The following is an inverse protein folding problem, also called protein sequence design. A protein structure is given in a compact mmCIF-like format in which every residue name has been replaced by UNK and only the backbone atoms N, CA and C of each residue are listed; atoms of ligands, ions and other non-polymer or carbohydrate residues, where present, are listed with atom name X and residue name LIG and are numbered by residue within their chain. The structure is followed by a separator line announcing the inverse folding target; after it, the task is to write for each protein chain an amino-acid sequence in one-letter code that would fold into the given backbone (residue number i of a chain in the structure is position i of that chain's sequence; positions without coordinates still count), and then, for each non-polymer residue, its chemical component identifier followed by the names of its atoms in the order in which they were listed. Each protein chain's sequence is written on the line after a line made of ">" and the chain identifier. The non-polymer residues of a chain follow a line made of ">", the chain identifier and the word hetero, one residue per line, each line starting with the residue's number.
data_IF_507972276329
#
_entry.id   IF_507972276329
#
_cell.length_a   1.000
_cell.length_b   1.000
_cell.length_c   1.000
_cell.angle_alpha   90.00
_cell.angle_beta   90.00
_cell.angle_gamma   90.00
#
_symmetry.space_group_name_H-M   'P 1'
#
loop_
_entity.id
_entity.type
_entity.pdbx_description
1 polymer ?
#
# COMPACT_ATOMS: atom_id res chain seq x y z
N UNK A 1 -4.92 7.01 -12.92
CA UNK A 1 -6.19 6.43 -12.15
C UNK A 1 -5.31 5.79 -10.99
N UNK A 2 -6.92 5.97 -9.57
CA UNK A 2 -6.17 5.86 -8.18
C UNK A 2 -7.10 4.65 -7.92
N UNK A 3 -6.13 3.80 -6.86
CA UNK A 3 -6.74 2.90 -6.07
C UNK A 3 -6.61 2.77 -4.80
N UNK A 4 -7.23 2.25 -3.87
CA UNK A 4 -7.05 2.23 -2.73
C UNK A 4 -6.45 0.83 -2.48
N UNK A 5 -5.43 1.14 -1.34
CA UNK A 5 -4.44 -0.41 -1.06
C UNK A 5 -4.81 -0.50 0.75
N UNK A 6 -5.21 -1.82 0.95
CA UNK A 6 -4.98 -2.30 2.30
C UNK A 6 -3.92 -3.33 2.60
N UNK A 7 -3.14 -2.86 3.34
CA UNK A 7 -1.90 -4.07 3.37
C UNK A 7 -2.61 -4.45 5.04
N UNK A 8 -1.82 -5.79 5.69
CA UNK A 8 -2.23 -6.00 6.66
C UNK A 8 -0.60 -6.29 7.10
N UNK A 9 -0.06 -6.06 8.68
CA UNK A 9 0.94 -5.86 9.08
C UNK A 9 1.38 -6.44 10.62
N UNK A 10 1.85 -7.67 10.78
CA UNK A 10 1.78 -7.69 12.12
C UNK A 10 2.71 -6.94 13.09
N UNK A 11 3.31 -5.75 12.67
CA UNK A 11 3.83 -4.44 14.09
C UNK A 11 2.74 -3.86 14.12
N UNK A 12 3.16 -3.59 15.79
CA UNK A 12 2.29 -2.92 16.63
C UNK A 12 2.05 -1.52 16.00
N UNK A 13 1.13 -1.52 14.43
CA UNK A 13 0.23 -0.11 13.85
C UNK A 13 -0.99 -0.43 14.57
N UNK A 14 -1.63 0.34 15.79
CA UNK A 14 -2.19 0.49 15.82
C UNK A 14 -3.84 0.55 15.17
N UNK A 15 -3.52 0.51 13.33
CA UNK A 15 -4.23 1.36 12.66
C UNK A 15 -3.71 -0.43 11.67
N UNK A 16 -4.96 -0.51 11.05
CA UNK A 16 -4.55 -1.16 9.22
C UNK A 16 -4.10 0.25 8.60
N UNK A 17 -2.75 -0.13 8.01
CA UNK A 17 -2.22 0.88 6.77
C UNK A 17 -3.50 0.79 5.40
N UNK A 18 -3.73 1.82 5.57
CA UNK A 18 -4.59 2.52 4.18
C UNK A 18 -4.25 3.55 3.62
N UNK A 19 -4.06 3.44 2.08
CA UNK A 19 -3.43 4.43 1.62
C UNK A 19 -4.12 4.74 -0.05
N UNK A 20 -3.92 5.41 -0.50
CA UNK A 20 -4.28 5.55 -2.36
C UNK A 20 -2.96 5.83 -3.20
N UNK A 21 -2.94 4.60 -4.13
CA UNK A 21 -1.88 4.82 -5.29
C UNK A 21 -1.90 5.59 -6.68
N UNK A 22 -1.61 6.31 -7.18
CA UNK A 22 -2.23 7.19 -8.09
C UNK A 22 -0.19 6.38 -9.44
N UNK A 23 -1.48 5.84 -10.36
CA UNK A 23 -0.73 5.45 -11.88
C UNK A 23 -1.34 5.88 -13.08
N UNK A 24 -0.21 6.10 -13.78
CA UNK A 24 -0.59 7.22 -15.26
C UNK A 24 -1.68 6.04 -15.74
N UNK A 25 -1.12 4.28 -15.87
CA UNK A 25 -2.35 3.74 -16.41
C UNK A 25 -2.32 2.22 -15.48
N UNK A 26 -2.90 1.44 -16.03
CA UNK A 26 -3.38 0.12 -15.56
C UNK A 26 -2.10 -0.49 -15.53
N UNK A 27 -1.21 -1.35 -16.18
CA UNK A 27 -0.04 -1.73 -16.45
C UNK A 27 0.83 -1.23 -15.66
N UNK A 28 0.99 0.00 -15.22
CA UNK A 28 2.35 0.41 -14.21
C UNK A 28 1.41 0.43 -12.45
N UNK A 29 0.26 0.45 -12.34
CA UNK A 29 -0.06 0.23 -10.96
C UNK A 29 -0.27 -1.03 -10.29
N UNK A 30 0.24 -2.05 -10.35
CA UNK A 30 1.38 -2.94 -9.77
C UNK A 30 2.05 -2.62 -9.12
N UNK A 31 3.59 -2.03 -10.00
CA UNK A 31 4.91 -1.18 -9.47
C UNK A 31 4.66 0.14 -9.05
N UNK A 32 3.38 0.70 -8.82
CA UNK A 32 3.26 1.62 -7.93
C UNK A 32 3.03 1.10 -6.47
N UNK A 33 1.78 0.33 -6.65
CA UNK A 33 1.90 -0.16 -5.25
C UNK A 33 3.34 -0.80 -4.68
N UNK A 34 3.68 -1.95 -5.47
CA UNK A 34 4.96 -1.81 -4.78
C UNK A 34 6.01 -0.70 -4.18
N UNK A 35 6.36 0.43 -4.86
CA UNK A 35 7.22 1.84 -4.58
C UNK A 35 6.00 2.23 -3.15
N UNK A 36 4.63 1.76 -3.30
CA UNK A 36 3.73 3.01 -2.11
C UNK A 36 3.99 1.93 -0.97
N UNK A 37 3.95 0.76 -1.04
CA UNK A 37 4.02 -0.24 0.22
C UNK A 37 5.37 -0.11 1.00
N UNK A 38 6.81 0.28 0.33
CA UNK A 38 8.18 0.44 0.73
C UNK A 38 8.26 1.73 1.61
N UNK A 39 7.46 2.68 0.85
CA UNK A 39 7.58 4.32 1.23
C UNK A 39 6.54 4.43 2.82
N UNK A 40 5.60 3.54 2.48
CA UNK A 40 4.28 3.18 3.75
C UNK A 40 5.47 2.55 4.92
N UNK A 41 5.82 1.53 4.83
CA UNK A 41 6.47 0.45 5.76
C UNK A 41 7.84 1.24 6.35
N UNK A 42 8.51 2.22 5.22
CA UNK A 42 9.86 3.10 5.36
C UNK A 42 11.01 2.05 5.16
N UNK A 43 10.80 0.71 4.24
CA UNK A 43 11.82 -0.02 4.14
C UNK A 43 11.93 -0.13 2.83
N UNK A 44 13.15 -0.09 2.49
CA UNK A 44 14.13 -0.46 1.02
C UNK A 44 13.90 -2.09 0.83
N UNK A 45 13.57 -2.11 -0.95
CA UNK A 45 13.72 -3.51 -1.37
C UNK A 45 14.33 -4.45 -0.66
N UNK A 46 15.73 -3.65 -0.40
CA UNK A 46 16.92 -4.56 -0.75
C UNK A 46 16.99 -5.23 1.16
N UNK A 47 16.30 -4.97 2.26
CA UNK A 47 15.44 -4.91 3.46
C UNK A 47 14.45 -5.72 3.35
N UNK A 48 13.71 -6.30 2.67
CA UNK A 48 12.39 -7.04 2.73
C UNK A 48 12.76 -8.17 1.92
N UNK A 49 12.38 -9.03 2.58
CA UNK A 49 12.10 -10.85 2.02
C UNK A 49 10.80 -10.66 1.91
N UNK A 50 10.42 -11.70 0.29
CA UNK A 50 9.34 -12.25 0.22
C UNK A 50 9.37 -13.39 0.07
N UNK A 51 8.49 -14.03 0.31
CA UNK A 51 7.83 -15.16 0.59
C UNK A 51 7.19 -16.18 -0.77
N UNK A 52 7.17 -17.76 -0.39
CA UNK A 52 6.10 -18.03 -1.65
C UNK A 52 4.43 -17.75 -1.63
N UNK A 53 4.44 -16.89 -0.22
CA UNK A 53 2.73 -16.94 -0.10
C UNK A 53 2.88 -14.81 -0.05
N UNK A 54 3.47 -14.46 -1.22
CA UNK A 54 3.75 -13.23 -1.20
C UNK A 54 3.91 -12.05 0.24
N UNK A 55 4.13 -12.65 1.02
CA UNK A 55 4.24 -12.66 2.38
C UNK A 55 5.64 -11.19 2.54
N UNK A 56 5.65 -10.09 2.94
CA UNK A 56 6.78 -9.21 2.76
C UNK A 56 7.46 -9.82 4.32
N UNK A 57 8.95 -9.93 4.49
CA UNK A 57 9.26 -10.01 6.20
C UNK A 57 10.28 -8.99 6.08
N UNK A 58 10.54 -8.53 7.28
CA UNK A 58 11.76 -8.02 7.73
C UNK A 58 12.35 -8.56 9.12
N UNK A 59 13.49 -9.20 9.55
CA UNK A 59 13.40 -9.95 10.80
C UNK A 59 12.34 -10.47 11.28
N UNK A 60 11.80 -10.06 13.00
CA UNK A 60 10.26 -10.55 13.34
C UNK A 60 8.60 -9.84 12.64
N UNK A 61 9.10 -9.33 12.17
CA UNK A 61 7.99 -8.09 11.20
C UNK A 61 7.62 -8.60 9.76
N UNK A 62 6.38 -8.82 9.13
CA UNK A 62 5.60 -8.91 8.15
C UNK A 62 4.74 -8.43 8.09
N UNK A 63 4.49 -7.88 6.11
CA UNK A 63 2.76 -7.39 5.99
C UNK A 63 2.82 -8.22 4.31
N UNK A 64 1.11 -7.87 4.35
CA UNK A 64 0.80 -8.26 2.97
C UNK A 64 -0.05 -7.56 2.25
N UNK A 65 -0.25 -7.24 1.00
CA UNK A 65 -1.44 -6.77 0.49
C UNK A 65 -2.71 -7.32 0.97
N UNK A 66 -3.07 -7.26 1.15
CA UNK A 66 -5.06 -7.63 1.77
C UNK A 66 -5.77 -7.72 0.81
N UNK A 67 -6.12 -6.12 0.10
CA UNK A 67 -7.08 -5.65 -0.81
C UNK A 67 -6.63 -4.33 -1.62
N UNK A 68 -7.09 -4.16 -2.84
CA UNK A 68 -7.22 -3.27 -3.86
C UNK A 68 -8.37 -3.11 -4.55
N UNK A 69 -8.59 -2.00 -4.53
CA UNK A 69 -10.31 -0.88 -4.57
C UNK A 69 -9.62 -0.51 -5.68
N UNK A 70 -10.02 0.14 -7.21
CA UNK A 70 -10.43 0.65 -8.34
C UNK A 70 -11.03 1.96 -7.51
N UNK A 71 -10.50 3.36 -7.58
CA UNK A 71 -11.54 4.84 -7.09
C UNK A 71 -11.38 5.70 -8.22
N UNK A 72 -12.79 6.13 -8.10
CA UNK A 72 -13.01 7.30 -8.73
C UNK A 72 -12.47 8.61 -8.01
N UNK A 73 -11.76 9.56 -8.89
CA UNK A 73 -11.24 10.74 -8.34
C UNK A 73 -11.95 11.27 -7.08
N UNK A 74 -13.29 11.59 -7.57
CA UNK A 74 -14.31 12.12 -6.28
C UNK A 74 -14.32 11.01 -4.84
N UNK A 75 -14.00 9.72 -5.50
CA UNK A 75 -13.67 8.67 -4.28
C UNK A 75 -13.09 9.22 -3.42
N UNK A 76 -11.54 9.25 -4.02
CA UNK A 76 -10.35 9.59 -3.85
C UNK A 76 -9.74 10.82 -3.05
N UNK A 77 -10.81 11.38 -3.43
CA UNK A 77 -10.83 13.25 -2.71
C UNK A 77 -11.25 13.37 -1.11
N UNK A 78 -12.46 12.38 -1.43
CA UNK A 78 -13.59 12.37 -0.02
C UNK A 78 -12.69 11.74 0.95
N UNK A 79 -12.51 10.50 0.35
CA UNK A 79 -11.51 9.77 1.47
C UNK A 79 -10.28 10.22 2.00
N UNK A 80 -9.59 11.03 1.51
CA UNK A 80 -8.08 11.42 1.57
C UNK A 80 -8.89 12.75 2.82
N UNK A 81 -9.91 13.62 2.12
CA UNK A 81 -10.69 14.51 3.49
C UNK A 81 -10.63 13.61 4.25
N UNK A 82 -11.90 12.63 4.70
CA UNK A 82 -12.15 11.93 5.94
C UNK A 82 -11.60 11.62 6.90
N UNK A 83 -10.67 10.47 5.96
CA UNK A 83 -9.52 8.98 6.57
C UNK A 83 -8.41 10.10 6.74
N UNK A 84 -8.02 10.92 5.97
CA UNK A 84 -6.56 11.59 5.98
C UNK A 84 -5.65 10.88 5.70
N UNK A 85 -6.46 10.04 4.63
CA UNK A 85 -5.33 9.04 3.91
C UNK A 85 -3.86 9.66 3.29
N UNK A 86 -3.01 8.83 3.35
CA UNK A 86 -1.75 9.15 2.36
C UNK A 86 -1.63 8.92 0.66
N UNK A 87 -1.21 9.73 0.26
CA UNK A 87 -1.31 9.61 -1.46
C UNK A 87 0.00 8.93 -1.76
N UNK A 88 0.21 8.51 -3.04
CA UNK A 88 1.67 8.32 -3.47
C UNK A 88 1.46 7.76 -4.92
N UNK A 89 2.58 7.88 -5.53
CA UNK A 89 2.73 7.65 -6.77
C UNK A 89 4.20 7.16 -7.35
#
# INVERSE_FOLDING_TARGET
>A
MKTLVRIHSSCDFSVFPLFIVEAENEELMDEAIERAINKCTGYDDDQITIDDSNVRWRGSQCWYQEDTQPLSNEDAETLVRILSLETYS
#
